data_IF_722743064073
#
_entry.id   IF_722743064073
#
_cell.length_a   1.000
_cell.length_b   1.000
_cell.length_c   1.000
_cell.angle_alpha   90.00
_cell.angle_beta   90.00
_cell.angle_gamma   90.00
#
_symmetry.space_group_name_H-M   'P 1'
#
loop_
_entity.id
_entity.type
_entity.pdbx_description
1 polymer ?
#
# COMPACT_ATOMS: atom_id res chain seq x y z
N UNK A 1 11.07 -2.32 -12.08
CA UNK A 1 10.61 -2.17 -11.12
C UNK A 1 10.30 -1.50 -10.28
N UNK A 2 8.60 -1.47 -10.05
CA UNK A 2 7.85 -0.49 -8.90
C UNK A 2 7.54 -0.79 -7.62
N UNK A 3 8.00 0.10 -6.92
CA UNK A 3 8.30 -0.31 -5.38
C UNK A 3 7.08 0.86 -4.83
N UNK A 4 6.20 0.26 -3.71
CA UNK A 4 5.07 0.67 -3.33
C UNK A 4 5.69 0.92 -1.32
N UNK A 5 6.16 2.55 -1.35
CA UNK A 5 6.18 2.71 -0.05
C UNK A 5 4.90 2.97 1.22
N UNK A 6 4.92 2.09 2.02
CA UNK A 6 2.98 2.07 2.98
C UNK A 6 3.70 2.61 4.54
N UNK A 7 2.92 3.70 5.04
CA UNK A 7 2.94 4.14 6.25
C UNK A 7 1.70 3.99 6.83
N UNK A 8 2.09 3.17 7.91
CA UNK A 8 0.90 3.00 8.87
C UNK A 8 0.65 4.37 9.78
N UNK A 9 1.59 5.05 9.80
CA UNK A 9 1.44 6.14 11.09
C UNK A 9 0.67 7.55 10.72
N UNK A 10 -0.55 7.72 11.92
CA UNK A 10 -1.44 8.07 11.90
C UNK A 10 -0.46 9.74 11.71
N UNK A 11 0.78 9.99 12.17
CA UNK A 11 1.23 11.68 11.61
C UNK A 11 1.50 11.85 10.87
N UNK A 12 0.86 12.60 9.54
CA UNK A 12 0.92 13.18 8.77
C UNK A 12 2.37 14.08 8.43
N UNK A 13 3.68 13.33 7.65
CA UNK A 13 4.92 14.45 7.48
C UNK A 13 5.77 14.45 9.26
N UNK A 14 5.46 12.70 10.10
CA UNK A 14 6.32 12.24 10.87
C UNK A 14 7.30 11.53 10.05
N UNK A 15 8.22 11.03 11.25
CA UNK A 15 9.51 10.55 10.65
C UNK A 15 9.11 9.32 10.06
N UNK A 16 8.16 8.63 10.46
CA UNK A 16 7.74 7.26 9.73
C UNK A 16 7.49 7.31 7.72
N UNK A 17 6.66 8.76 7.72
CA UNK A 17 6.65 9.09 6.55
C UNK A 17 7.80 9.84 5.32
N UNK A 18 9.01 10.47 6.28
CA UNK A 18 10.34 11.07 6.11
C UNK A 18 11.04 9.93 5.62
N UNK A 19 10.95 9.21 6.82
CA UNK A 19 11.94 7.82 6.22
C UNK A 19 10.91 6.97 5.09
N UNK A 20 10.65 6.70 4.62
CA UNK A 20 9.35 5.69 3.62
C UNK A 20 9.85 6.64 2.29
N UNK A 21 9.31 7.59 2.05
CA UNK A 21 9.72 8.71 1.01
C UNK A 21 11.60 9.16 1.09
N UNK A 22 12.64 8.83 1.56
CA UNK A 22 13.89 9.02 1.29
C UNK A 22 14.58 7.59 0.85
N UNK A 23 13.65 6.47 1.39
CA UNK A 23 13.88 5.24 1.16
C UNK A 23 13.34 4.75 -0.72
N UNK A 24 12.25 5.41 -0.66
CA UNK A 24 11.71 5.55 -2.51
C UNK A 24 12.67 6.08 -3.32
N UNK A 25 13.02 7.12 -2.83
CA UNK A 25 14.11 7.93 -3.39
C UNK A 25 15.21 7.38 -3.87
N UNK A 26 15.73 6.41 -2.58
CA UNK A 26 16.96 5.92 -2.94
C UNK A 26 16.76 4.51 -3.77
N UNK A 27 15.53 4.12 -3.74
CA UNK A 27 15.20 3.34 -4.98
C UNK A 27 14.74 3.68 -6.00
N UNK A 28 14.29 4.81 -6.55
CA UNK A 28 14.63 5.30 -7.36
C UNK A 28 15.74 5.70 -7.96
N UNK A 29 16.52 6.30 -7.37
CA UNK A 29 17.80 6.22 -7.96
C UNK A 29 19.17 5.01 -8.05
N UNK A 30 18.73 3.87 -7.62
CA UNK A 30 18.74 2.47 -7.65
C UNK A 30 18.33 2.03 -8.80
N UNK A 31 17.59 2.90 -9.99
CA UNK A 31 16.74 2.14 -11.07
C UNK A 31 15.72 1.64 -10.85
N UNK A 32 14.59 1.94 -9.93
CA UNK A 32 13.38 1.44 -9.78
C UNK A 32 12.48 2.62 -11.30
N UNK A 33 11.61 2.18 -11.76
CA UNK A 33 11.17 2.45 -12.59
C UNK A 33 9.82 3.56 -12.18
N UNK A 34 9.38 3.09 -10.89
CA UNK A 34 8.42 3.67 -10.38
C UNK A 34 8.37 3.42 -8.96
N UNK A 35 7.80 5.00 -8.24
CA UNK A 35 8.16 4.36 -6.69
C UNK A 35 6.47 5.32 -6.26
N UNK A 36 5.75 5.02 -5.48
CA UNK A 36 4.72 5.61 -4.61
C UNK A 36 4.53 5.21 -3.55
N UNK A 37 3.94 6.65 -3.09
CA UNK A 37 3.94 6.12 -1.68
C UNK A 37 2.62 6.28 -1.27
N UNK A 38 1.91 5.71 0.25
CA UNK A 38 0.45 5.47 0.31
C UNK A 38 0.69 5.54 1.98
N UNK A 39 -0.06 6.13 2.30
CA UNK A 39 -0.52 6.76 3.94
C UNK A 39 -2.30 5.37 4.15
N UNK A 40 -2.06 4.96 5.09
CA UNK A 40 -2.92 3.92 5.59
C UNK A 40 -3.85 5.32 6.45
N UNK A 41 -2.90 6.28 6.67
CA UNK A 41 -3.55 7.16 7.72
C UNK A 41 -5.21 7.81 7.26
N UNK A 42 -6.12 7.49 8.16
CA UNK A 42 -7.55 8.24 7.68
C UNK A 42 -8.65 7.12 6.74
N UNK A 43 -7.41 6.30 6.21
CA UNK A 43 -8.03 4.70 5.55
C UNK A 43 -9.41 3.79 6.32
N UNK A 44 -10.20 3.72 5.68
CA UNK A 44 -10.68 2.85 6.72
C UNK A 44 -10.87 1.05 6.15
N UNK A 45 -10.36 0.32 7.12
CA UNK A 45 -9.19 -1.01 6.31
C UNK A 45 -10.07 -1.45 7.40
N UNK A 46 -10.59 -2.93 7.10
CA UNK A 46 -11.69 -3.53 8.27
C UNK A 46 -10.42 -5.17 8.09
N UNK A 47 -10.79 -5.68 8.97
CA UNK A 47 -9.84 -7.40 9.19
C UNK A 47 -10.68 -7.97 8.21
N UNK A 48 -10.02 -8.84 7.90
CA UNK A 48 -10.58 -9.97 6.89
C UNK A 48 -11.64 -10.84 7.97
N UNK A 49 -12.69 -11.08 7.22
CA UNK A 49 -13.28 -12.18 8.57
C UNK A 49 -13.47 -13.38 8.00
N UNK A 50 -12.63 -14.22 6.83
CA UNK A 50 -12.57 -15.69 6.76
C UNK A 50 -13.97 -16.13 6.17
N UNK A 51 -14.91 -15.19 5.26
CA UNK A 51 -15.41 -15.52 4.61
C UNK A 51 -15.37 -16.62 3.51
N UNK A 52 -14.10 -16.55 2.54
CA UNK A 52 -13.83 -17.30 1.49
C UNK A 52 -14.45 -16.75 0.35
N UNK A 53 -15.52 -15.73 0.17
CA UNK A 53 -15.91 -15.20 -1.18
C UNK A 53 -14.81 -15.26 -2.15
N UNK A 54 -13.62 -14.13 -2.14
CA UNK A 54 -12.99 -14.08 -2.99
C UNK A 54 -11.92 -15.24 -3.88
N UNK A 55 -11.87 -16.65 -3.08
CA UNK A 55 -11.86 -17.51 -3.53
C UNK A 55 -12.38 -17.82 -4.90
N UNK A 56 -13.30 -17.44 -5.29
CA UNK A 56 -14.43 -17.97 -6.41
C UNK A 56 -14.68 -16.40 -7.20
N UNK A 57 -14.51 -15.22 -6.53
CA UNK A 57 -14.70 -14.03 -7.54
C UNK A 57 -13.63 -13.35 -7.39
N UNK A 58 -12.26 -13.51 -7.00
CA UNK A 58 -11.25 -12.72 -6.97
C UNK A 58 -11.22 -11.21 -6.21
N UNK A 59 -12.57 -11.48 -5.66
CA UNK A 59 -12.62 -9.74 -5.33
C UNK A 59 -13.06 -9.94 -3.59
N UNK A 60 -12.69 -9.31 -2.58
CA UNK A 60 -13.25 -9.24 -1.30
C UNK A 60 -14.39 -8.53 -1.35
N UNK A 61 -15.16 -9.33 -0.45
CA UNK A 61 -16.73 -8.73 -0.10
C UNK A 61 -16.70 -8.02 0.58
N UNK A 62 -15.98 -7.48 1.76
CA UNK A 62 -15.88 -6.13 2.17
C UNK A 62 -15.44 -4.97 1.35
N UNK A 63 -16.53 -3.96 1.49
CA UNK A 63 -16.12 -2.81 0.53
C UNK A 63 -15.88 -2.06 1.66
N UNK A 64 -14.41 -1.43 1.45
CA UNK A 64 -13.46 -0.25 2.40
C UNK A 64 -12.30 0.04 2.26
N UNK A 65 -11.69 0.76 1.95
CA UNK A 65 -10.40 1.26 1.13
C UNK A 65 -9.80 0.33 0.79
N UNK A 66 -9.41 -0.69 1.07
CA UNK A 66 -8.39 -2.28 0.11
C UNK A 66 -9.04 -1.96 -0.90
N UNK A 67 -10.39 -2.22 -1.41
CA UNK A 67 -10.63 -1.92 -2.62
C UNK A 67 -9.90 -0.93 -3.82
N UNK A 68 -9.45 0.06 -3.12
CA UNK A 68 -8.54 1.44 -3.83
C UNK A 68 -6.85 0.38 -3.93
N UNK A 69 -6.49 0.14 -3.09
CA UNK A 69 -5.24 -0.76 -2.40
C UNK A 69 -4.70 -2.01 -3.14
N UNK A 70 -5.97 -2.96 -2.81
CA UNK A 70 -5.40 -4.08 -3.67
C UNK A 70 -4.62 -3.92 -5.33
N UNK A 71 -5.34 -2.95 -5.98
CA UNK A 71 -4.48 -2.88 -7.54
C UNK A 71 -2.92 -2.69 -7.12
N UNK A 72 -3.09 -1.65 -6.50
CA UNK A 72 -1.56 -1.01 -5.97
C UNK A 72 -0.52 -1.99 -5.52
N UNK A 73 -0.93 -3.07 -4.95
CA UNK A 73 -0.18 -4.72 -3.79
C UNK A 73 0.58 -5.46 -5.27
N UNK A 74 -0.81 -5.47 -6.02
CA UNK A 74 -0.77 -6.33 -7.34
C UNK A 74 -0.12 -6.24 -7.96
N UNK A 75 0.13 -4.49 -8.35
CA UNK A 75 1.02 -3.71 -9.40
C UNK A 75 2.26 -3.51 -8.64
N UNK A 76 3.11 -3.71 -7.73
CA UNK A 76 3.92 -3.52 -6.85
C UNK A 76 4.91 -4.72 -7.10
N UNK A 77 6.42 -4.57 -7.53
CA UNK A 77 7.09 -5.16 -7.43
C UNK A 77 7.73 -5.62 -6.02
N UNK A 78 7.88 -4.47 -5.60
CA UNK A 78 8.21 -4.51 -4.26
C UNK A 78 7.66 -3.39 -3.13
N UNK A 79 7.55 -3.45 -2.00
CA UNK A 79 6.94 -3.19 -0.59
C UNK A 79 8.17 -2.80 0.34
#
# INVERSE_FOLDING_TARGET
MRVLGISCSPRTGGNTETLIRAALEGAQSAGAEETEFLSLSRKKISACNGCLACLKTGKCSIEDDMQDIYPMLIHADGI
#
